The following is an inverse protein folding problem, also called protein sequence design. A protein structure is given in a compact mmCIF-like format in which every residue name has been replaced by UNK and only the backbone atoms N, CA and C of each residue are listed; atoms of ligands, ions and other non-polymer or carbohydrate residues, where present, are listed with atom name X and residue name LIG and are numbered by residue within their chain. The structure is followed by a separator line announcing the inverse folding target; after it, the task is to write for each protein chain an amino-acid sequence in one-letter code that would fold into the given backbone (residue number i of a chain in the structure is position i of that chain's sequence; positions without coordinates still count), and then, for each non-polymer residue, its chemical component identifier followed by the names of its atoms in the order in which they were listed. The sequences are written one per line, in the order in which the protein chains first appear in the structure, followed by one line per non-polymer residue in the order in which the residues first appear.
data_IF_778203519316
#
_entry.id   IF_778203519316
#
_cell.length_a   1.000
_cell.length_b   1.000
_cell.length_c   1.000
_cell.angle_alpha   90.00
_cell.angle_beta   90.00
_cell.angle_gamma   90.00
#
_symmetry.space_group_name_H-M   'P 1'
#
loop_
_entity.id
_entity.type
_entity.pdbx_description
1 polymer ?
#
# COMPACT_ATOMS: atom_id res chain seq x y z
N UNK A 1 -27.49 -43.76 41.73
CA UNK A 1 -26.02 -43.44 41.76
C UNK A 1 -25.86 -43.76 39.98
N UNK A 2 -25.54 -45.00 40.11
CA UNK A 2 -24.88 -45.64 38.44
C UNK A 2 -25.95 -44.95 37.31
N UNK A 3 -27.28 -44.77 36.84
CA UNK A 3 -28.31 -44.19 36.41
C UNK A 3 -28.04 -42.60 36.33
N UNK A 4 -27.66 -42.31 37.38
CA UNK A 4 -27.29 -40.56 37.05
C UNK A 4 -25.85 -40.52 36.41
N UNK A 5 -24.44 -41.36 36.56
CA UNK A 5 -23.73 -41.28 35.72
C UNK A 5 -23.64 -41.70 34.56
N UNK A 6 -24.53 -42.49 33.98
CA UNK A 6 -24.95 -43.03 32.95
C UNK A 6 -25.73 -41.83 32.03
N UNK A 7 -26.55 -41.27 32.45
CA UNK A 7 -27.53 -39.95 32.37
C UNK A 7 -26.23 -38.58 31.18
N UNK A 8 -25.47 -38.66 32.60
CA UNK A 8 -24.55 -37.01 32.74
C UNK A 8 -23.64 -37.83 31.59
N UNK A 9 -23.09 -38.92 31.43
CA UNK A 9 -21.84 -39.33 30.23
C UNK A 9 -22.76 -39.04 29.10
N UNK A 10 -24.07 -39.62 28.35
CA UNK A 10 -24.85 -39.33 27.42
C UNK A 10 -25.17 -38.63 27.53
N UNK A 11 -25.53 -37.33 27.86
CA UNK A 11 -25.59 -35.62 27.93
C UNK A 11 -24.54 -34.92 27.52
N UNK A 12 -23.40 -35.36 27.88
CA UNK A 12 -22.06 -34.78 27.75
C UNK A 12 -21.85 -35.07 26.45
N UNK A 13 -21.72 -36.26 26.12
CA UNK A 13 -21.94 -37.43 24.06
C UNK A 13 -22.36 -36.12 23.54
N UNK A 14 -23.69 -35.66 24.02
CA UNK A 14 -24.43 -34.96 22.91
C UNK A 14 -24.09 -33.76 23.12
N UNK A 15 -23.43 -33.18 23.74
CA UNK A 15 -22.77 -31.37 23.84
C UNK A 15 -20.83 -31.67 23.28
N UNK A 16 -20.63 -33.09 23.21
CA UNK A 16 -19.49 -33.12 22.40
C UNK A 16 -19.70 -33.14 21.21
N UNK A 17 -20.74 -34.24 20.71
CA UNK A 17 -20.79 -34.18 19.78
C UNK A 17 -21.42 -32.82 18.77
N UNK A 18 -22.37 -32.17 19.43
CA UNK A 18 -22.71 -30.97 18.51
C UNK A 18 -21.61 -29.86 18.96
N UNK A 19 -20.51 -29.76 19.88
CA UNK A 19 -19.28 -29.29 19.80
C UNK A 19 -18.43 -29.37 18.42
N UNK A 20 -18.40 -30.74 18.38
CA UNK A 20 -17.27 -31.12 17.06
C UNK A 20 -17.94 -30.83 15.54
N UNK A 21 -18.97 -31.17 15.37
CA UNK A 21 -20.29 -30.51 14.48
C UNK A 21 -19.86 -29.15 13.87
N UNK A 22 -20.20 -28.50 14.93
CA UNK A 22 -20.03 -26.99 15.23
C UNK A 22 -18.45 -25.95 14.75
N UNK A 23 -17.33 -26.49 15.20
CA UNK A 23 -16.25 -26.81 15.24
C UNK A 23 -15.93 -26.91 13.58
N UNK A 24 -16.26 -28.16 12.82
CA UNK A 24 -16.77 -28.85 12.06
C UNK A 24 -16.68 -27.80 10.77
N UNK A 25 -18.31 -27.50 10.81
CA UNK A 25 -18.71 -26.01 10.14
C UNK A 25 -18.03 -25.32 9.89
N UNK A 26 -17.54 -24.34 10.88
CA UNK A 26 -16.72 -23.32 11.24
C UNK A 26 -15.34 -23.46 10.48
N UNK A 27 -14.50 -24.89 10.44
CA UNK A 27 -13.21 -25.18 9.72
C UNK A 27 -13.54 -25.37 8.44
N UNK A 28 -14.42 -25.90 7.77
CA UNK A 28 -15.05 -25.75 6.49
C UNK A 28 -15.30 -24.06 5.95
N UNK A 29 -16.52 -23.43 6.59
CA UNK A 29 -16.08 -22.45 5.98
C UNK A 29 -14.96 -21.33 6.33
N UNK A 30 -14.08 -21.36 7.06
CA UNK A 30 -13.25 -20.82 7.47
C UNK A 30 -11.86 -20.93 5.84
N UNK A 31 -12.13 -22.56 5.60
CA UNK A 31 -11.26 -23.01 4.30
C UNK A 31 -11.84 -22.53 3.14
N UNK A 32 -13.25 -22.15 2.87
CA UNK A 32 -13.81 -21.66 2.06
C UNK A 32 -13.78 -20.20 1.71
N UNK A 33 -13.41 -19.36 2.71
CA UNK A 33 -13.00 -17.89 3.08
C UNK A 33 -11.21 -17.70 2.39
N UNK A 34 -10.22 -18.86 2.98
CA UNK A 34 -9.00 -18.67 2.59
C UNK A 34 -9.15 -18.68 1.34
N UNK A 35 -9.96 -20.13 0.57
CA UNK A 35 -9.66 -20.22 -0.81
C UNK A 35 -10.24 -18.70 -1.85
N UNK A 36 -11.15 -18.57 -1.11
CA UNK A 36 -11.66 -17.12 -1.59
C UNK A 36 -10.42 -15.81 -1.61
N UNK A 37 -9.78 -15.86 -0.44
CA UNK A 37 -8.72 -14.98 -0.52
C UNK A 37 -7.42 -15.52 -1.05
N UNK A 38 -7.33 -16.29 -1.78
CA UNK A 38 -6.02 -17.25 -2.05
C UNK A 38 -6.04 -16.19 -3.93
N UNK A 39 -7.22 -16.95 -4.16
CA UNK A 39 -7.65 -16.35 -5.79
C UNK A 39 -8.00 -14.76 -5.69
N UNK A 40 -8.43 -13.93 -5.06
CA UNK A 40 -8.25 -12.54 -4.78
C UNK A 40 -6.82 -12.47 -5.16
N UNK A 41 -6.17 -12.85 -4.32
CA UNK A 41 -4.25 -12.53 -4.02
C UNK A 41 -4.20 -13.02 -5.07
N UNK A 42 -3.97 -14.36 -6.22
CA UNK A 42 -3.42 -14.33 -7.38
C UNK A 42 -3.85 -13.67 -8.50
N UNK A 43 -5.41 -12.77 -8.40
CA UNK A 43 -5.68 -10.94 -9.20
C UNK A 43 -5.12 -10.46 -8.80
N UNK A 44 -4.93 -9.93 -7.15
CA UNK A 44 -4.18 -8.80 -7.18
C UNK A 44 -2.63 -8.99 -7.05
N UNK A 45 -2.22 -10.16 -7.12
CA UNK A 45 -0.74 -10.27 -8.16
C UNK A 45 -0.69 -9.93 -9.81
N UNK A 46 -1.21 -10.71 -10.20
CA UNK A 46 -1.53 -9.99 -11.51
C UNK A 46 -1.86 -8.86 -12.27
N UNK A 47 -2.63 -8.11 -11.14
CA UNK A 47 -2.76 -6.95 -11.61
C UNK A 47 -1.59 -5.74 -11.19
N UNK A 48 -0.83 -6.52 -10.03
CA UNK A 48 0.37 -5.78 -9.97
C UNK A 48 1.29 -5.82 -10.78
N UNK A 49 1.44 -7.19 -11.23
CA UNK A 49 2.76 -7.46 -12.56
C UNK A 49 2.41 -6.59 -13.87
N UNK A 50 0.90 -6.06 -14.10
CA UNK A 50 0.34 -5.75 -15.30
C UNK A 50 0.41 -3.80 -14.80
N UNK A 51 0.71 -3.68 -13.39
CA UNK A 51 0.81 -2.32 -13.07
C UNK A 51 2.60 -1.81 -13.42
N UNK A 52 3.11 -2.95 -12.59
CA UNK A 52 4.49 -2.35 -12.72
C UNK A 52 5.21 -2.63 -14.65
N UNK A 53 4.67 -3.62 -15.54
CA UNK A 53 4.66 -3.61 -16.78
C UNK A 53 4.77 -2.77 -17.81
N UNK A 54 3.72 -1.82 -17.25
CA UNK A 54 3.16 -0.08 -18.03
C UNK A 54 4.73 0.59 -18.37
N UNK A 55 6.05 0.38 -17.54
CA UNK A 55 7.00 1.39 -17.79
C UNK A 55 8.15 0.28 -18.16
N UNK A 56 8.37 -0.44 -18.73
CA UNK A 56 9.67 -1.88 -18.73
C UNK A 56 10.75 -1.14 -18.80
N UNK A 57 11.24 -0.12 -19.00
CA UNK A 57 12.74 0.83 -18.81
C UNK A 57 12.46 1.11 -16.85
N UNK A 58 11.74 1.16 -16.38
CA UNK A 58 11.09 2.05 -15.10
C UNK A 58 10.22 1.18 -14.51
N UNK A 59 10.82 -0.16 -13.55
CA UNK A 59 9.77 -1.11 -13.15
C UNK A 59 10.22 -1.54 -11.70
N UNK A 60 9.36 -2.24 -11.08
CA UNK A 60 9.53 -3.74 -10.41
C UNK A 60 9.57 -4.67 -10.71
N UNK A 61 9.89 -5.64 -10.01
CA UNK A 61 9.56 -7.10 -9.97
C UNK A 61 9.01 -8.39 -9.42
N UNK A 62 8.20 -8.32 -9.26
CA UNK A 62 7.91 -8.56 -7.85
C UNK A 62 6.98 -10.39 -7.66
N UNK A 63 7.64 -11.10 -7.08
CA UNK A 63 7.26 -12.36 -7.44
C UNK A 63 6.73 -12.69 -5.81
N UNK A 64 5.92 -13.21 -5.97
CA UNK A 64 5.34 -13.71 -4.49
C UNK A 64 4.34 -15.13 -5.30
N UNK A 65 4.69 -16.11 -4.38
CA UNK A 65 3.57 -17.65 -4.87
C UNK A 65 2.56 -17.39 -3.96
N UNK A 66 1.82 -17.56 -4.16
CA UNK A 66 0.44 -17.50 -3.39
C UNK A 66 -0.09 -19.19 -3.14
N UNK A 67 -0.75 -19.46 -1.82
CA UNK A 67 -0.80 -20.49 -1.41
C UNK A 67 -1.75 -21.30 -2.26
N UNK A 68 -1.28 -22.76 -2.51
CA UNK A 68 -1.86 -23.39 -3.32
C UNK A 68 -3.34 -23.97 -2.56
N UNK A 69 -4.41 -24.46 -2.96
CA UNK A 69 -5.59 -24.33 -2.43
C UNK A 69 -5.96 -26.09 -1.59
N UNK A 70 -5.15 -26.92 -2.03
CA UNK A 70 -4.36 -28.04 -0.87
C UNK A 70 -3.84 -28.22 0.29
N UNK A 71 -2.85 -26.69 0.24
CA UNK A 71 -2.44 -26.49 1.45
C UNK A 71 -2.97 -25.52 2.87
N UNK A 72 -4.06 -24.94 2.25
CA UNK A 72 -5.10 -24.32 2.99
C UNK A 72 -5.43 -24.94 4.17
N UNK A 73 -5.54 -26.23 4.13
CA UNK A 73 -5.81 -27.15 4.99
C UNK A 73 -4.43 -27.72 6.51
N UNK A 74 -3.54 -27.43 5.85
CA UNK A 74 -1.60 -27.33 6.31
C UNK A 74 -1.49 -25.92 7.30
N UNK A 75 -2.37 -25.01 6.62
CA UNK A 75 -2.32 -23.15 6.93
C UNK A 75 -3.38 -23.77 8.47
N UNK A 76 -4.40 -24.23 7.99
CA UNK A 76 -5.45 -24.03 8.99
C UNK A 76 -5.22 -24.82 10.90
N UNK A 77 -4.65 -26.03 10.13
CA UNK A 77 -4.29 -26.88 11.58
C UNK A 77 -3.23 -26.45 11.90
N UNK A 78 -2.19 -25.75 11.51
CA UNK A 78 -0.93 -25.00 12.13
C UNK A 78 -1.82 -23.67 13.32
N UNK A 79 -2.72 -22.99 12.53
CA UNK A 79 -3.07 -21.69 13.20
C UNK A 79 -4.24 -22.07 14.28
N UNK A 80 -4.59 -23.72 14.03
CA UNK A 80 -5.45 -24.08 14.95
C UNK A 80 -4.76 -24.94 16.29
N UNK A 81 -3.16 -24.87 16.31
CA UNK A 81 -2.34 -25.68 17.24
C UNK A 81 -1.73 -24.48 17.91
N UNK A 82 -1.51 -22.94 17.00
CA UNK A 82 -0.86 -22.17 17.53
C UNK A 82 -1.64 -21.57 18.65
N UNK A 83 -3.23 -21.44 18.23
CA UNK A 83 -4.17 -20.59 19.24
C UNK A 83 -4.42 -21.55 20.31
N UNK A 84 -4.42 -22.99 20.08
CA UNK A 84 -4.70 -23.99 21.58
C UNK A 84 -3.63 -23.38 22.54
N UNK A 85 -2.23 -23.68 21.93
CA UNK A 85 -0.90 -23.57 22.68
C UNK A 85 -1.02 -22.08 23.19
N UNK A 86 -1.74 -21.05 22.48
CA UNK A 86 -1.57 -19.63 23.03
C UNK A 86 -2.83 -19.70 24.34
N UNK A 87 -4.01 -20.33 23.92
CA UNK A 87 -5.10 -20.70 25.04
C UNK A 87 -4.71 -21.40 26.20
N UNK A 88 -3.85 -22.35 26.10
CA UNK A 88 -3.52 -22.94 27.44
C UNK A 88 -2.92 -22.22 28.59
N UNK A 89 -1.64 -21.38 27.43
CA UNK A 89 -0.46 -20.82 28.54
C UNK A 89 -1.39 -19.18 28.68
N UNK A 90 -3.21 -18.84 28.52
CA UNK A 90 -3.43 -17.55 28.97
C UNK A 90 -4.47 -18.28 30.18
N UNK A 91 -4.84 -19.61 30.60
CA UNK A 91 -5.94 -20.28 31.24
C UNK A 91 -4.94 -19.94 32.86
N UNK A 92 -3.57 -20.12 32.44
CA UNK A 92 -2.32 -20.17 33.52
C UNK A 92 -2.47 -18.64 34.27
N UNK A 93 -2.90 -17.53 33.63
CA UNK A 93 -2.43 -16.42 33.57
C UNK A 93 -3.34 -15.40 34.44
N UNK A 94 -4.70 -15.72 34.84
CA UNK A 94 -5.61 -15.76 35.59
C UNK A 94 -5.99 -13.94 35.69
N UNK A 95 -5.07 -12.86 34.46
CA UNK A 95 -5.87 -11.57 34.79
C UNK A 95 -6.42 -10.95 33.63
N UNK A 96 -7.85 -10.74 33.64
CA UNK A 96 -8.80 -9.77 33.13
C UNK A 96 -8.99 -8.82 32.43
N UNK A 97 -7.98 -7.83 32.84
CA UNK A 97 -7.71 -6.66 32.30
C UNK A 97 -6.65 -6.77 31.63
N UNK A 98 -5.56 -7.73 31.67
CA UNK A 98 -4.77 -7.87 30.62
C UNK A 98 -5.16 -8.38 28.95
N UNK A 99 -6.82 -9.15 29.53
CA UNK A 99 -7.65 -10.16 28.11
C UNK A 99 -7.50 -9.43 26.72
N UNK A 100 -8.09 -7.78 27.20
CA UNK A 100 -8.75 -7.33 25.77
C UNK A 100 -7.16 -7.22 25.42
N UNK A 101 -6.37 -6.69 25.63
CA UNK A 101 -5.00 -6.25 25.10
C UNK A 101 -4.35 -7.05 24.42
N UNK A 102 -4.82 -8.36 25.09
CA UNK A 102 -3.69 -9.75 24.86
C UNK A 102 -4.58 -9.67 23.31
N UNK A 103 -5.86 -10.01 23.62
CA UNK A 103 -6.91 -10.27 22.40
C UNK A 103 -6.76 -9.78 21.27
N UNK A 104 -5.84 -8.33 21.30
CA UNK A 104 -5.84 -7.70 20.01
C UNK A 104 -4.75 -8.40 19.75
N UNK A 105 -3.82 -8.27 20.69
CA UNK A 105 -2.48 -8.67 20.01
C UNK A 105 -2.26 -9.99 19.44
N UNK A 106 -3.00 -10.81 19.81
CA UNK A 106 -3.31 -12.46 19.25
C UNK A 106 -4.16 -12.27 17.50
N UNK A 107 -4.62 -11.38 17.69
CA UNK A 107 -5.90 -11.30 16.16
C UNK A 107 -4.33 -10.40 15.25
N UNK A 108 -4.12 -10.01 16.18
CA UNK A 108 -2.82 -9.10 14.95
C UNK A 108 -1.70 -9.83 14.34
N UNK A 109 -1.37 -10.50 15.79
CA UNK A 109 -0.38 -11.79 15.38
C UNK A 109 -0.71 -13.00 14.49
N UNK A 110 -2.09 -13.50 14.53
CA UNK A 110 -2.81 -14.31 13.60
C UNK A 110 -2.84 -13.62 11.80
N UNK A 111 -3.27 -12.81 12.02
CA UNK A 111 -3.37 -11.61 10.72
C UNK A 111 -1.94 -11.73 9.88
N UNK A 112 -0.59 -11.62 10.61
CA UNK A 112 0.06 -11.47 10.45
C UNK A 112 0.40 -12.60 9.69
N UNK A 113 0.46 -14.38 10.62
CA UNK A 113 0.87 -15.28 10.14
C UNK A 113 0.17 -15.81 9.16
N UNK A 114 -1.66 -15.57 8.88
CA UNK A 114 -2.00 -15.23 7.58
C UNK A 114 -1.47 -14.84 6.15
N UNK A 115 -1.06 -13.37 6.28
CA UNK A 115 -0.39 -13.00 5.70
C UNK A 115 1.08 -13.47 5.19
N UNK A 116 1.67 -13.95 5.93
CA UNK A 116 2.91 -14.80 5.47
C UNK A 116 2.43 -15.95 5.06
N UNK A 117 1.92 -16.54 5.25
CA UNK A 117 1.37 -18.46 4.86
C UNK A 117 0.99 -18.30 3.25
N UNK A 118 0.22 -17.00 3.68
CA UNK A 118 -0.49 -16.59 1.88
C UNK A 118 0.69 -16.67 0.68
N UNK A 119 1.75 -15.71 1.03
CA UNK A 119 2.55 -15.78 -0.01
C UNK A 119 3.89 -16.41 0.36
N UNK A 120 4.30 -17.67 -0.40
CA UNK A 120 5.82 -17.85 -0.44
C UNK A 120 6.59 -16.96 -1.26
N UNK A 121 8.21 -17.64 -1.08
CA UNK A 121 8.85 -16.85 -2.26
C UNK A 121 9.27 -15.34 -2.81
N UNK A 122 8.67 -14.49 -1.80
CA UNK A 122 8.45 -13.10 -2.04
C UNK A 122 10.05 -12.67 -2.09
N UNK A 123 10.28 -12.03 -3.20
CA UNK A 123 11.29 -11.58 -3.84
C UNK A 123 10.66 -9.92 -4.59
N UNK A 124 11.54 -8.81 -4.32
CA UNK A 124 11.38 -7.67 -4.98
C UNK A 124 12.53 -7.51 -5.69
N UNK A 125 12.63 -7.38 -7.01
CA UNK A 125 13.85 -6.52 -7.83
C UNK A 125 13.33 -5.31 -8.61
N UNK A 126 13.97 -4.33 -8.59
CA UNK A 126 13.49 -3.10 -9.78
C UNK A 126 14.85 -3.04 -10.83
N UNK A 127 14.51 -2.18 -12.01
CA UNK A 127 14.95 -1.53 -12.93
C UNK A 127 14.65 -0.45 -12.79
N UNK A 128 15.86 0.81 -13.20
CA UNK A 128 15.50 1.99 -13.58
C UNK A 128 16.68 2.94 -14.30
N UNK A 129 16.45 3.52 -15.63
CA UNK A 129 17.24 3.59 -16.21
C UNK A 129 18.34 4.09 -15.92
N UNK A 130 18.03 5.35 -14.99
CA UNK A 130 19.63 6.37 -14.64
C UNK A 130 19.89 5.38 -13.34
N UNK A 131 19.92 5.01 -12.91
CA UNK A 131 20.27 3.80 -11.51
C UNK A 131 21.53 2.30 -12.22
N UNK A 132 22.49 2.60 -11.96
CA UNK A 132 23.33 1.23 -12.50
C UNK A 132 23.50 0.85 -13.24
N UNK A 133 23.29 1.53 -14.65
CA UNK A 133 23.31 1.87 -15.87
C UNK A 133 22.13 0.70 -16.66
N UNK A 134 20.66 0.90 -15.55
CA UNK A 134 20.02 0.09 -16.40
C UNK A 134 19.47 -1.03 -15.87
N UNK A 135 20.10 -1.73 -15.35
CA UNK A 135 20.50 -2.90 -14.94
C UNK A 135 18.93 -3.56 -13.71
N UNK A 136 18.73 -4.87 -13.80
CA UNK A 136 17.68 -5.57 -13.02
C UNK A 136 18.43 -6.22 -11.41
N UNK A 137 18.02 -5.75 -10.20
CA UNK A 137 18.84 -5.25 -8.83
C UNK A 137 17.66 -6.14 -7.82
N UNK A 138 17.95 -6.59 -6.75
CA UNK A 138 17.26 -6.41 -5.89
C UNK A 138 17.01 -5.41 -4.72
N UNK A 139 16.26 -5.04 -4.31
CA UNK A 139 15.48 -3.90 -3.83
C UNK A 139 16.15 -4.14 -2.52
N UNK A 140 17.06 -3.46 -2.13
CA UNK A 140 17.88 -3.47 -0.55
C UNK A 140 18.17 -1.52 -0.24
N UNK A 141 18.17 -1.91 0.94
CA UNK A 141 19.00 -0.28 1.50
C UNK A 141 20.02 -0.14 1.06
N UNK A 142 20.98 -1.00 0.94
CA UNK A 142 22.63 -0.92 1.03
C UNK A 142 22.76 -0.27 -0.32
N UNK A 143 23.88 0.50 -0.87
CA UNK A 143 24.24 0.58 -1.65
C UNK A 143 23.92 1.65 -2.60
N UNK A 144 22.35 2.06 -2.42
CA UNK A 144 21.78 3.37 -2.94
C UNK A 144 22.14 4.89 -2.46
N UNK A 145 22.47 5.54 -3.16
CA UNK A 145 22.63 6.77 -2.53
C UNK A 145 21.01 7.45 -2.14
N UNK A 146 21.11 8.25 -1.86
CA UNK A 146 20.16 8.84 -1.33
C UNK A 146 18.83 9.73 -2.58
N UNK A 147 19.79 10.69 -3.86
CA UNK A 147 19.12 10.39 -4.50
C UNK A 147 18.24 8.97 -5.26
N UNK A 148 18.98 7.84 -5.25
CA UNK A 148 18.49 6.64 -5.81
C UNK A 148 17.59 5.96 -5.00
N UNK A 149 17.48 6.08 -3.31
CA UNK A 149 16.48 6.29 -2.62
C UNK A 149 15.08 6.44 -3.07
N UNK A 150 15.40 8.08 -2.99
CA UNK A 150 14.17 8.79 -3.40
C UNK A 150 13.57 8.63 -4.72
N UNK A 151 14.42 8.10 -5.68
CA UNK A 151 13.61 7.73 -6.73
C UNK A 151 12.88 6.11 -6.95
N UNK A 152 13.71 5.74 -6.38
CA UNK A 152 12.81 3.97 -6.50
C UNK A 152 11.76 4.14 -5.33
N UNK A 153 11.74 4.79 -4.20
CA UNK A 153 10.28 5.64 -3.51
C UNK A 153 9.41 5.78 -4.31
N UNK A 154 9.79 7.08 -5.33
CA UNK A 154 8.85 7.58 -6.08
C UNK A 154 8.33 6.77 -7.31
N UNK A 155 9.07 5.87 -7.87
CA UNK A 155 8.44 5.05 -8.67
C UNK A 155 7.52 4.10 -8.41
N UNK A 156 7.78 3.48 -6.33
CA UNK A 156 7.33 2.54 -6.06
C UNK A 156 5.84 3.11 -5.78
N UNK A 157 5.73 4.56 -5.28
CA UNK A 157 4.84 5.32 -4.81
C UNK A 157 3.54 4.60 -6.40
N UNK A 158 4.39 5.52 -7.01
CA UNK A 158 3.48 5.77 -9.00
C UNK A 158 2.55 4.77 -9.24
N UNK A 159 3.62 3.19 -9.05
CA UNK A 159 3.31 1.95 -9.53
C UNK A 159 2.18 1.45 -8.76
N UNK A 160 2.45 1.72 -6.98
CA UNK A 160 1.26 1.57 -6.14
C UNK A 160 0.35 2.16 -6.36
N UNK A 161 -0.16 3.26 -6.88
CA UNK A 161 -1.09 4.11 -7.75
C UNK A 161 -2.04 3.31 -8.74
N UNK A 162 -0.94 3.26 -9.62
CA UNK A 162 -1.36 2.42 -11.04
C UNK A 162 -1.62 0.85 -10.76
N UNK A 163 -1.54 0.65 -9.84
CA UNK A 163 -1.87 -0.75 -9.36
C UNK A 163 -3.39 -0.50 -8.55
N UNK A 164 -3.69 0.63 -7.67
CA UNK A 164 -4.90 0.29 -6.96
C UNK A 164 -5.93 1.01 -7.97
N UNK A 165 -5.32 1.93 -8.81
CA UNK A 165 -6.32 2.05 -10.16
C UNK A 165 -6.76 1.26 -10.68
N UNK A 166 -6.38 -0.06 -11.59
CA UNK A 166 -6.56 -1.44 -11.74
C UNK A 166 -7.29 -2.12 -10.98
N UNK A 167 -7.29 -2.36 -9.61
CA UNK A 167 -7.70 -2.69 -9.00
C UNK A 167 -9.36 -2.58 -8.67
N UNK A 168 -9.28 -0.87 -8.64
CA UNK A 168 -10.57 -0.85 -8.22
C UNK A 168 -11.23 -1.08 -9.61
N UNK A 169 -11.11 -0.67 -10.70
CA UNK A 169 -11.11 -1.03 -12.53
C UNK A 169 -11.33 -2.80 -12.73
N UNK A 170 -11.07 -3.92 -11.94
CA UNK A 170 -11.02 -5.14 -12.50
C UNK A 170 -12.56 -5.68 -10.82
N UNK A 171 -12.54 -4.78 -9.71
CA UNK A 171 -13.33 -5.38 -8.78
C UNK A 171 -15.10 -5.06 -9.26
N UNK A 172 -14.78 -3.24 -9.77
CA UNK A 172 -15.77 -2.89 -10.86
C UNK A 172 -15.99 -3.77 -11.98
N UNK A 173 -16.13 -4.91 -12.10
CA UNK A 173 -16.53 -5.74 -13.17
C UNK A 173 -17.52 -5.95 -13.57
N UNK A 174 -18.38 -6.08 -12.12
CA UNK A 174 -20.44 -6.03 -12.52
C UNK A 174 -20.92 -4.90 -12.55
N UNK A 175 -20.50 -3.74 -12.60
CA UNK A 175 -20.96 -2.38 -12.77
C UNK A 175 -21.49 -1.52 -13.72
N UNK A 176 -22.50 -1.13 -14.17
CA UNK A 176 -22.39 -0.27 -15.42
C UNK A 176 -21.14 0.22 -16.04
N UNK A 177 -21.08 0.46 -17.39
CA UNK A 177 -19.90 0.83 -18.49
C UNK A 177 -19.80 2.17 -18.27
N UNK A 178 -20.57 3.06 -17.92
CA UNK A 178 -20.56 4.35 -17.55
C UNK A 178 -19.33 4.52 -16.31
N UNK A 179 -19.78 4.12 -15.08
CA UNK A 179 -18.95 4.07 -13.89
C UNK A 179 -17.47 3.44 -13.92
N UNK A 180 -17.20 2.20 -14.91
CA UNK A 180 -15.71 2.36 -15.10
C UNK A 180 -15.15 2.75 -16.31
N UNK A 181 -15.72 3.68 -16.68
CA UNK A 181 -15.20 4.87 -17.39
C UNK A 181 -15.31 6.28 -16.40
N UNK A 182 -15.71 6.61 -15.04
CA UNK A 182 -15.32 7.06 -14.45
C UNK A 182 -14.52 6.70 -13.67
N UNK A 183 -14.16 5.80 -13.14
CA UNK A 183 -12.58 5.14 -11.99
C UNK A 183 -11.56 5.64 -13.28
N UNK A 184 -11.85 5.55 -14.30
CA UNK A 184 -10.24 5.77 -15.81
C UNK A 184 -10.03 7.60 -15.65
N UNK A 185 -11.24 8.19 -15.36
CA UNK A 185 -11.02 9.72 -14.92
C UNK A 185 -10.54 10.12 -13.91
N UNK A 186 -10.36 9.04 -12.87
CA UNK A 186 -9.96 9.26 -11.57
C UNK A 186 -8.59 9.80 -11.51
N UNK A 187 -7.83 10.68 -10.84
CA UNK A 187 -6.20 11.32 -11.14
C UNK A 187 -5.69 11.17 -9.78
N UNK A 188 -4.84 10.14 -9.63
CA UNK A 188 -4.62 10.01 -8.02
C UNK A 188 -3.14 11.56 -8.11
N UNK A 189 -3.51 12.12 -6.81
CA UNK A 189 -2.53 13.65 -7.09
C UNK A 189 -2.13 13.15 -5.18
N UNK A 190 -0.68 13.45 -5.50
CA UNK A 190 0.27 13.24 -4.15
C UNK A 190 0.91 14.96 -3.81
N UNK A 191 0.67 14.99 -2.89
CA UNK A 191 1.11 16.45 -1.57
C UNK A 191 2.60 16.07 -1.32
N UNK A 192 3.80 16.36 -1.95
CA UNK A 192 5.02 16.05 -1.41
C UNK A 192 5.67 17.58 -0.97
N UNK A 193 5.41 17.83 0.80
CA UNK A 193 6.59 18.90 1.03
C UNK A 193 8.00 18.46 1.44
N UNK A 194 9.24 19.02 1.50
CA UNK A 194 10.29 19.20 1.28
C UNK A 194 10.57 18.26 0.16
N UNK A 195 9.88 18.59 -0.98
CA UNK A 195 10.08 17.99 -2.24
C UNK A 195 12.05 18.31 -2.50
N UNK A 196 12.87 17.25 -2.76
CA UNK A 196 14.61 16.96 -2.58
C UNK A 196 15.22 18.35 -1.86
N UNK A 197 14.67 18.26 -0.37
CA UNK A 197 15.29 18.95 1.06
C UNK A 197 16.54 18.47 1.00
N UNK A 198 16.63 16.84 1.03
CA UNK A 198 17.94 15.84 0.96
C UNK A 198 18.84 15.85 -0.31
N UNK A 199 18.20 16.41 -1.43
CA UNK A 199 18.99 15.71 -2.80
C UNK A 199 19.77 17.10 -3.07
N UNK A 200 21.12 17.10 -2.68
CA UNK A 200 22.11 18.07 -2.97
C UNK A 200 22.74 18.57 -4.37
N UNK A 201 22.28 17.68 -5.25
CA UNK A 201 22.47 17.57 -6.58
C UNK A 201 21.50 17.31 -7.89
N UNK A 202 21.52 18.07 -8.73
CA UNK A 202 20.27 17.82 -9.69
C UNK A 202 20.45 16.70 -10.33
N UNK A 203 21.41 16.12 -10.87
CA UNK A 203 21.33 14.87 -11.31
C UNK A 203 20.83 13.67 -10.81
N UNK A 204 20.56 14.06 -9.03
CA UNK A 204 19.44 12.80 -8.40
C UNK A 204 17.84 13.63 -8.15
N UNK A 205 18.08 14.42 -8.84
CA UNK A 205 16.86 15.15 -8.68
C UNK A 205 15.87 14.59 -10.38
N UNK A 206 17.05 14.86 -11.49
CA UNK A 206 16.51 14.59 -12.41
C UNK A 206 16.34 13.09 -12.44
N UNK A 207 17.07 12.25 -11.87
CA UNK A 207 16.87 10.53 -12.16
C UNK A 207 15.41 10.43 -11.27
N UNK A 208 15.38 10.91 -10.31
CA UNK A 208 14.00 10.46 -9.43
C UNK A 208 13.02 11.05 -9.96
N UNK A 209 13.15 12.19 -10.63
CA UNK A 209 11.76 12.43 -11.42
C UNK A 209 11.36 11.78 -12.81
N UNK A 210 12.73 11.49 -13.39
CA UNK A 210 12.42 10.49 -14.51
C UNK A 210 11.13 9.15 -14.37
N UNK A 211 11.82 8.95 -12.87
CA UNK A 211 10.74 7.87 -12.78
C UNK A 211 9.11 7.98 -12.66
N UNK A 212 8.87 9.14 -12.03
CA UNK A 212 7.51 9.81 -12.22
C UNK A 212 6.95 10.01 -13.94
N UNK A 213 7.90 10.48 -14.41
CA UNK A 213 7.79 11.09 -16.05
C UNK A 213 7.47 9.96 -16.71
N UNK A 214 8.15 8.62 -16.40
CA UNK A 214 7.85 7.69 -17.02
C UNK A 214 6.61 6.78 -16.45
N UNK A 215 6.10 7.24 -15.31
CA UNK A 215 5.03 6.38 -15.09
C UNK A 215 3.73 7.53 -14.94
N UNK A 216 3.90 9.01 -15.61
CA UNK A 216 3.02 9.77 -15.78
C UNK A 216 1.78 9.67 -17.03
N UNK A 217 0.60 9.41 -16.89
CA UNK A 217 -0.45 9.59 -17.03
C UNK A 217 -1.94 9.38 -15.62
N UNK A 218 -1.58 8.81 -15.21
CA UNK A 218 -2.91 8.74 -14.13
C UNK A 218 -2.34 9.61 -12.32
N UNK A 219 -1.40 9.75 -12.24
CA UNK A 219 -1.02 10.41 -11.11
C UNK A 219 -0.52 11.92 -11.44
N UNK A 220 -0.29 12.91 -11.01
CA UNK A 220 -0.38 14.17 -10.21
C UNK A 220 0.67 14.60 -9.17
N UNK A 221 2.15 14.85 -9.52
CA UNK A 221 2.31 15.41 -8.10
C UNK A 221 2.34 17.03 -8.26
N UNK A 222 2.45 16.99 -6.53
CA UNK A 222 2.11 18.56 -6.30
C UNK A 222 3.29 18.73 -4.78
N UNK A 223 4.56 19.15 -5.75
CA UNK A 223 5.81 19.33 -4.75
C UNK A 223 6.37 20.81 -4.50
N UNK A 224 6.16 20.96 -2.91
CA UNK A 224 6.74 22.09 -2.29
C UNK A 224 8.09 22.03 -1.67
N UNK A 225 8.64 22.76 -2.71
CA UNK A 225 10.55 22.51 -2.27
C UNK A 225 10.95 24.23 -1.87
N UNK A 226 11.70 23.72 -0.62
CA UNK A 226 12.34 25.16 0.40
C UNK A 226 13.53 25.59 -0.01
N UNK A 227 14.59 24.84 -1.11
CA UNK A 227 15.32 24.63 -1.25
C UNK A 227 15.87 26.42 -1.71
N UNK A 228 16.59 27.23 -1.54
CA UNK A 228 16.44 28.25 -2.19
C UNK A 228 17.20 28.62 -3.55
N UNK A 229 18.23 27.57 -4.21
CA UNK A 229 18.77 27.93 -5.32
C UNK A 229 17.63 26.66 -6.33
N UNK A 230 16.99 26.14 -5.77
CA UNK A 230 16.22 25.05 -7.15
C UNK A 230 15.43 25.88 -8.24
N UNK A 231 16.07 25.37 -9.20
CA UNK A 231 15.86 25.79 -10.65
C UNK A 231 14.98 25.01 -11.17
N UNK A 232 14.00 25.18 -11.90
CA UNK A 232 11.94 24.29 -11.88
C UNK A 232 13.37 23.89 -13.31
N UNK A 233 12.81 22.59 -13.80
CA UNK A 233 13.28 21.99 -14.23
C UNK A 233 11.06 21.92 -15.13
N UNK A 234 10.93 22.51 -16.41
CA UNK A 234 9.79 22.80 -17.33
C UNK A 234 9.41 21.20 -17.84
N UNK A 235 10.62 20.62 -18.10
CA UNK A 235 10.22 19.19 -19.00
C UNK A 235 9.89 18.39 -17.57
N UNK A 236 9.73 18.50 -16.44
CA UNK A 236 9.23 17.65 -15.28
C UNK A 236 8.27 18.10 -14.14
N UNK A 237 8.20 19.53 -14.60
CA UNK A 237 7.36 20.32 -13.67
C UNK A 237 7.32 21.38 -14.56
N UNK A 238 5.61 21.21 -15.67
CA UNK A 238 5.22 21.94 -16.53
C UNK A 238 4.64 23.33 -15.83
N UNK A 239 4.07 23.30 -14.75
CA UNK A 239 3.73 24.09 -13.74
C UNK A 239 4.53 24.33 -12.70
N UNK A 240 5.16 25.47 -12.34
CA UNK A 240 5.84 26.05 -11.46
C UNK A 240 4.85 27.24 -10.55
N UNK A 241 5.11 27.12 -9.35
CA UNK A 241 4.24 28.51 -8.73
C UNK A 241 4.88 28.63 -7.34
N UNK A 242 5.44 30.16 -7.20
CA UNK A 242 6.08 30.80 -6.34
C UNK A 242 5.12 31.41 -5.24
N UNK A 243 4.89 30.57 -4.22
CA UNK A 243 4.35 31.35 -2.78
C UNK A 243 5.13 32.67 -2.32
N UNK A 244 4.24 33.44 -2.13
CA UNK A 244 5.00 35.24 -1.38
C UNK A 244 4.10 34.96 -0.22
N UNK A 245 4.98 35.43 1.16
CA UNK A 245 4.18 35.42 2.02
C UNK A 245 3.01 37.09 2.30
N UNK A 246 2.30 37.05 2.37
CA UNK A 246 1.42 38.14 1.66
C UNK A 246 0.92 38.02 3.71
N UNK A 247 1.35 39.89 4.49
CA UNK A 247 0.83 40.03 5.35
C UNK A 247 -0.02 41.16 4.94
N UNK A 248 -1.63 40.74 5.65
CA UNK A 248 -2.60 41.94 5.39
C UNK A 248 -1.84 42.91 6.94
N UNK A 249 -2.31 44.18 6.51
CA UNK A 249 -1.71 45.41 7.38
C UNK A 249 -1.66 45.23 8.78
N UNK A 250 -2.82 44.55 9.32
CA UNK A 250 -3.42 44.27 10.54
C UNK A 250 -3.78 42.70 11.02
N UNK A 251 -3.10 42.07 10.49
CA UNK A 251 -3.67 40.70 11.06
C UNK A 251 -2.42 39.60 10.97
N UNK A 252 -3.01 39.05 12.25
CA UNK A 252 -1.98 37.39 12.42
C UNK A 252 -1.93 36.48 11.54
N UNK A 253 -2.80 36.75 10.57
CA UNK A 253 -2.40 35.51 9.97
C UNK A 253 -1.66 36.16 8.15
N UNK A 254 -0.66 35.05 8.16
CA UNK A 254 0.20 35.85 6.69
C UNK A 254 -0.65 34.15 5.80
N UNK A 255 -0.75 35.23 4.57
CA UNK A 255 -2.01 34.41 3.32
C UNK A 255 -0.33 33.99 2.44
N UNK A 256 -0.28 32.83 1.65
CA UNK A 256 0.22 32.79 0.46
C UNK A 256 -0.23 32.91 -0.61
N UNK A 257 0.10 34.47 -1.57
CA UNK A 257 -0.21 34.64 -2.61
C UNK A 257 0.42 34.07 -3.25
N UNK A 258 -0.64 33.27 -4.47
CA UNK A 258 -0.14 32.12 -7.07
C UNK A 258 -0.43 33.13 -8.40
N UNK A 259 0.79 33.41 -9.07
CA UNK A 259 0.84 33.56 -10.36
C UNK A 259 1.02 32.19 -11.46
N UNK A 260 -0.15 32.25 -12.01
CA UNK A 260 -0.09 31.90 -13.46
C UNK A 260 0.28 32.24 -14.68
N UNK A 261 2.24 31.76 -15.27
CA UNK A 261 1.97 32.05 -16.23
C UNK A 261 1.90 31.71 -17.54
N UNK A 262 2.22 32.20 -18.47
CA UNK A 262 1.47 31.75 -20.02
C UNK A 262 2.61 31.22 -21.04
N UNK A 263 3.86 32.05 -20.38
CA UNK A 263 5.19 31.79 -21.79
C UNK A 263 5.81 31.92 -20.67
N UNK A 264 7.04 31.18 -21.07
CA UNK A 264 8.65 30.89 -20.22
C UNK A 264 9.59 31.71 -21.18
N UNK A 265 10.65 31.45 -20.84
CA UNK A 265 11.39 31.37 -19.22
C UNK A 265 11.26 32.64 -18.51
N UNK A 266 11.88 32.80 -17.90
CA UNK A 266 12.45 33.57 -16.75
C UNK A 266 12.05 34.92 -16.45
N UNK A 267 11.41 35.26 -15.79
CA UNK A 267 10.79 35.57 -14.47
C UNK A 267 9.51 35.06 -13.64
N UNK A 268 9.75 35.68 -12.24
CA UNK A 268 8.90 35.06 -11.17
C UNK A 268 7.54 35.16 -11.24
N UNK A 269 6.50 34.44 -11.34
CA UNK A 269 4.84 34.99 -11.22
C UNK A 269 5.00 35.68 -9.97
N UNK A 270 3.62 36.73 -9.65
CA UNK A 270 3.21 37.10 -8.63
C UNK A 270 1.56 37.37 -8.93
N UNK A 271 1.50 36.39 -8.05
CA UNK A 271 -0.56 36.79 -7.32
C UNK A 271 -1.18 37.98 -7.58
N UNK A 272 -1.76 38.05 -8.14
CA UNK A 272 -2.62 39.66 -7.98
C UNK A 272 -3.88 39.37 -7.95
N UNK A 273 -4.80 39.64 -6.51
CA UNK A 273 -6.27 39.71 -6.58
C UNK A 273 -7.51 40.69 -7.03
N UNK A 274 -7.95 40.09 -8.29
CA UNK A 274 -8.92 41.00 -8.75
C UNK A 274 -10.26 40.64 -7.27
N UNK A 275 -10.35 41.08 -6.91
CA UNK A 275 -11.65 41.61 -5.64
C UNK A 275 -12.18 42.94 -6.16
N UNK A 276 -13.30 42.96 -7.55
CA UNK A 276 -13.99 44.18 -7.69
C UNK A 276 -15.22 44.17 -6.91
N UNK A 277 -15.83 45.46 -5.97
CA UNK A 277 -16.56 45.69 -5.56
C UNK A 277 -17.87 45.79 -6.16
#
# INVERSE_FOLDING_TARGET
MKVQIEANIESNRGLLQQATTSLEFARDKTTEMLTILAKDAERAVSILEEAMATTPTARFYVRANVIAPDKIGDLLDRLYSDIQAQMRRQADSGSKITEKRQRKRALDELRGEVYRSLFADVSVEFRHPSIWGGGQHRLTSKGLSEGMRTAVSLMWIAKLAEFRLRQAIDQTGGMRRQNRAALRKERYFMILDGLFSNLSHDDLIDSAMESLRLSAGHFQLIGMIHHPRYINNPKIFPSYFVGRPYRASNGKHAWLTVDWQKNAPDSLGVFGSHFTQ
#
